data_IF_826624866196
#
_entry.id   IF_826624866196
#
_cell.length_a   1.000
_cell.length_b   1.000
_cell.length_c   1.000
_cell.angle_alpha   90.00
_cell.angle_beta   90.00
_cell.angle_gamma   90.00
#
_symmetry.space_group_name_H-M   'P 1'
#
loop_
_entity.id
_entity.type
_entity.pdbx_description
1 polymer ?
#
# COMPACT_ATOMS: atom_id res chain seq x y z
N UNK A 1 -3.32 -29.47 20.34
CA UNK A 1 -4.70 -28.43 19.88
C UNK A 1 -4.70 -27.70 18.84
N UNK A 2 -4.52 -27.41 17.51
CA UNK A 2 -4.53 -26.26 16.72
C UNK A 2 -4.55 -24.64 17.39
N UNK A 3 -3.39 -24.18 17.42
CA UNK A 3 -3.39 -22.72 17.84
C UNK A 3 -4.45 -21.82 17.53
N UNK A 4 -5.04 -20.65 18.58
CA UNK A 4 -5.46 -19.78 18.07
C UNK A 4 -4.80 -18.57 16.80
N UNK A 5 -6.15 -18.58 15.94
CA UNK A 5 -5.36 -17.14 14.81
C UNK A 5 -6.06 -15.95 15.44
N UNK A 6 -4.95 -15.02 15.27
CA UNK A 6 -4.98 -14.29 15.82
C UNK A 6 -4.70 -13.16 14.48
N UNK A 7 -4.94 -11.43 14.42
CA UNK A 7 -4.55 -10.68 12.93
C UNK A 7 -4.27 -9.63 14.39
N UNK A 8 -2.78 -9.01 13.23
CA UNK A 8 -2.56 -7.81 14.15
C UNK A 8 -2.20 -6.84 12.79
N UNK A 9 -2.91 -5.56 13.03
CA UNK A 9 -2.64 -4.63 12.14
C UNK A 9 -1.96 -3.59 12.65
N UNK A 10 -1.09 -3.12 11.86
CA UNK A 10 -0.13 -1.73 11.76
C UNK A 10 -0.70 -0.70 11.08
N UNK A 11 -0.40 0.56 11.75
CA UNK A 11 -0.97 1.38 10.96
C UNK A 11 0.50 2.69 10.90
N UNK A 12 0.29 3.33 9.46
CA UNK A 12 1.58 4.44 9.47
C UNK A 12 0.50 5.58 8.29
N UNK A 13 1.20 6.36 8.12
CA UNK A 13 0.68 7.35 7.45
C UNK A 13 2.02 8.09 6.67
N UNK A 14 1.71 8.11 5.20
CA UNK A 14 2.57 8.93 4.13
C UNK A 14 1.89 9.88 3.65
N UNK A 15 2.84 10.95 2.92
CA UNK A 15 2.78 12.20 1.84
C UNK A 15 2.96 11.93 0.93
N UNK A 16 1.87 11.69 -0.32
CA UNK A 16 2.29 11.60 -1.72
C UNK A 16 1.91 12.37 -2.65
N UNK A 17 1.89 12.79 -3.87
CA UNK A 17 1.54 13.36 -4.46
C UNK A 17 1.59 12.38 -6.14
N UNK A 18 0.74 12.71 -7.07
CA UNK A 18 0.79 11.87 -8.38
C UNK A 18 -0.76 12.85 -9.01
N UNK A 19 -0.28 12.05 -10.33
CA UNK A 19 -1.27 12.37 -11.43
C UNK A 19 -2.08 11.07 -12.11
N UNK A 20 -3.46 10.54 -12.16
CA UNK A 20 -4.23 9.92 -12.49
C UNK A 20 -4.28 10.12 -14.23
N UNK A 21 -3.26 9.16 -14.95
CA UNK A 21 -3.29 9.43 -16.45
C UNK A 21 -2.18 7.91 -16.48
N UNK A 22 -3.29 7.60 -17.85
CA UNK A 22 -2.77 6.38 -18.28
C UNK A 22 -1.98 6.83 -19.39
N UNK A 23 -1.07 5.95 -19.82
CA UNK A 23 0.02 5.82 -21.32
C UNK A 23 -0.87 5.46 -22.66
N UNK A 24 -1.77 4.77 -22.24
CA UNK A 24 -2.42 3.81 -23.21
C UNK A 24 -4.08 3.93 -23.94
N UNK A 25 -4.08 5.27 -22.96
CA UNK A 25 -5.60 6.25 -23.79
C UNK A 25 -4.90 7.39 -24.26
N UNK A 26 -5.68 8.39 -25.11
CA UNK A 26 -5.63 9.48 -25.47
C UNK A 26 -6.17 10.79 -24.15
N UNK A 27 -5.41 11.71 -24.88
CA UNK A 27 -5.34 12.44 -23.20
C UNK A 27 -6.88 13.25 -22.85
N UNK A 28 -8.01 13.62 -23.88
CA UNK A 28 -9.12 13.60 -23.80
C UNK A 28 -9.55 12.60 -22.97
N UNK A 29 -9.37 11.05 -23.52
CA UNK A 29 -10.11 10.06 -22.68
C UNK A 29 -9.55 9.94 -21.47
N UNK A 30 -8.00 10.51 -21.01
CA UNK A 30 -7.76 10.22 -19.73
C UNK A 30 -8.60 11.58 -19.00
N UNK A 31 -8.82 13.01 -19.54
CA UNK A 31 -9.53 13.97 -18.88
C UNK A 31 -10.78 13.31 -18.33
N UNK A 32 -11.77 12.89 -19.43
CA UNK A 32 -12.93 12.32 -18.86
C UNK A 32 -13.35 11.38 -18.20
N UNK A 33 -12.16 10.21 -18.20
CA UNK A 33 -12.43 9.11 -16.98
C UNK A 33 -11.90 9.63 -15.59
N UNK A 34 -10.37 10.43 -15.44
CA UNK A 34 -9.79 10.93 -14.16
C UNK A 34 -10.17 12.22 -14.02
N UNK A 35 -11.08 13.38 -15.11
CA UNK A 35 -11.49 14.17 -14.08
C UNK A 35 -10.37 15.25 -13.36
N UNK A 36 -10.85 15.62 -12.54
CA UNK A 36 -9.56 16.24 -11.97
C UNK A 36 -8.75 16.18 -10.97
N UNK A 37 -8.58 14.27 -10.95
CA UNK A 37 -7.31 13.34 -10.66
C UNK A 37 -6.10 13.70 -11.86
N UNK A 38 -6.65 14.18 -13.24
CA UNK A 38 -5.83 13.86 -14.75
C UNK A 38 -5.43 15.57 -14.10
N UNK A 39 -5.43 15.88 -13.46
CA UNK A 39 -4.42 17.77 -13.69
C UNK A 39 -3.16 17.50 -13.73
N UNK A 40 -2.88 18.40 -14.34
CA UNK A 40 -1.22 18.57 -15.30
C UNK A 40 -0.66 18.50 -14.13
N UNK A 41 -0.01 19.07 -13.64
CA UNK A 41 0.56 19.12 -11.98
C UNK A 41 0.48 18.30 -10.65
N UNK A 42 -0.07 17.74 -11.23
CA UNK A 42 -0.91 16.62 -9.89
C UNK A 42 -1.61 16.98 -8.72
N UNK A 43 -1.80 16.38 -7.89
CA UNK A 43 -2.51 16.44 -6.70
C UNK A 43 -1.55 15.47 -5.50
N UNK A 44 -2.31 15.98 -4.43
CA UNK A 44 -1.45 14.43 -3.32
C UNK A 44 -2.08 14.51 -2.39
N UNK A 45 -2.19 13.48 -1.38
CA UNK A 45 -3.17 13.03 -0.46
C UNK A 45 -2.24 12.37 1.06
N UNK A 46 -2.93 12.61 2.36
CA UNK A 46 -1.81 12.18 3.10
C UNK A 46 -2.66 10.55 3.18
N UNK A 47 -2.13 9.58 2.71
CA UNK A 47 -2.34 8.05 2.56
C UNK A 47 -2.48 7.42 4.22
N UNK A 48 -3.44 6.65 4.57
CA UNK A 48 -3.60 6.19 6.03
C UNK A 48 -3.27 4.84 5.16
N UNK A 49 -2.15 3.82 5.78
CA UNK A 49 -2.13 2.44 4.92
C UNK A 49 -1.84 1.49 6.12
N UNK A 50 -2.89 1.11 6.34
CA UNK A 50 -2.96 -0.36 7.61
C UNK A 50 -2.50 -1.55 6.40
N UNK A 51 -1.37 -2.38 7.57
CA UNK A 51 -0.99 -3.57 6.81
C UNK A 51 -0.93 -4.96 8.29
N UNK A 52 -2.00 -5.78 7.62
CA UNK A 52 -2.85 -6.61 9.11
C UNK A 52 -1.63 -7.65 8.74
N UNK A 53 -1.22 -8.29 9.36
CA UNK A 53 -0.81 -10.21 9.32
C UNK A 53 -1.82 -11.32 9.82
N UNK A 54 -1.79 -11.92 9.61
CA UNK A 54 -2.45 -13.26 10.26
C UNK A 54 -1.77 -15.02 10.53
N UNK A 55 -1.89 -15.17 11.63
CA UNK A 55 -1.38 -16.62 11.89
C UNK A 55 -1.31 -16.86 13.11
N UNK A 56 -1.00 -17.96 13.58
CA UNK A 56 -1.41 -18.68 14.98
C UNK A 56 -0.23 -18.19 16.06
N UNK A 57 -0.46 -17.56 17.22
CA UNK A 57 -0.44 -17.04 18.49
C UNK A 57 0.83 -18.14 18.99
N UNK A 58 2.14 -17.58 18.50
CA UNK A 58 3.31 -18.34 18.93
C UNK A 58 3.31 -18.60 20.37
N UNK A 59 3.51 -19.96 21.20
CA UNK A 59 3.10 -20.03 22.08
C UNK A 59 3.85 -19.44 23.63
N UNK A 60 5.31 -19.25 22.66
CA UNK A 60 6.53 -18.71 24.25
C UNK A 60 6.60 -17.39 24.43
N UNK A 61 6.26 -16.54 22.69
CA UNK A 61 6.21 -15.35 22.98
C UNK A 61 4.72 -14.50 22.37
N UNK A 62 4.13 -15.33 22.72
CA UNK A 62 2.23 -14.97 23.08
C UNK A 62 1.66 -13.56 21.04
N UNK A 63 3.13 -14.06 19.94
CA UNK A 63 2.50 -13.26 19.34
C UNK A 63 2.75 -14.15 17.98
N UNK A 64 1.69 -13.30 17.14
CA UNK A 64 1.74 -13.74 15.45
C UNK A 64 3.06 -13.45 14.46
N UNK A 65 3.45 -12.23 14.88
CA UNK A 65 4.76 -11.93 14.43
C UNK A 65 4.84 -10.33 15.64
N UNK A 66 6.64 -10.14 15.42
CA UNK A 66 6.93 -9.11 16.38
C UNK A 66 6.70 -8.02 15.51
N UNK A 67 6.29 -7.14 16.40
CA UNK A 67 6.01 -5.90 15.55
C UNK A 67 6.68 -4.63 15.52
N UNK A 68 8.05 -4.78 16.55
CA UNK A 68 9.27 -4.23 16.24
C UNK A 68 10.03 -4.87 14.13
N UNK A 69 9.29 -5.93 14.06
CA UNK A 69 9.72 -6.77 12.70
C UNK A 69 8.88 -6.11 11.79
N UNK A 70 7.52 -6.25 12.09
CA UNK A 70 6.47 -5.14 10.82
C UNK A 70 6.97 -3.77 10.67
N UNK A 71 7.33 -3.13 11.97
CA UNK A 71 7.06 -2.01 11.48
C UNK A 71 8.85 -1.72 10.42
N UNK A 72 9.95 -2.35 10.77
CA UNK A 72 10.84 -2.21 9.54
C UNK A 72 10.30 -2.61 8.55
N UNK A 73 9.67 -3.83 8.27
CA UNK A 73 9.14 -3.91 6.73
C UNK A 73 8.71 -2.57 6.13
N UNK A 74 7.77 -2.30 6.98
CA UNK A 74 6.80 -0.99 7.02
C UNK A 74 7.69 0.48 6.54
N UNK A 75 8.84 0.69 7.47
CA UNK A 75 9.33 1.74 7.36
C UNK A 75 10.14 1.55 5.51
N UNK A 76 10.90 0.27 5.43
CA UNK A 76 11.26 0.15 4.11
C UNK A 76 10.34 0.09 2.95
N UNK A 77 9.30 0.03 2.91
CA UNK A 77 8.04 0.25 2.15
C UNK A 77 7.59 1.57 1.99
N UNK A 78 7.26 1.65 2.75
CA UNK A 78 5.99 3.44 3.12
C UNK A 78 6.90 4.15 3.52
N UNK A 79 7.89 4.42 3.88
CA UNK A 79 8.70 5.56 4.15
C UNK A 79 9.84 5.77 3.90
N UNK A 80 10.60 4.56 2.99
CA UNK A 80 12.23 5.14 1.83
C UNK A 80 11.32 5.08 1.02
N UNK A 81 10.17 4.56 0.46
CA UNK A 81 10.07 4.59 -1.24
C UNK A 81 8.63 5.60 -1.68
N UNK A 82 7.69 5.44 -0.46
CA UNK A 82 6.76 6.28 -1.20
C UNK A 82 6.60 7.53 -0.09
N UNK A 83 6.91 8.23 1.03
CA UNK A 83 6.59 9.18 1.74
C UNK A 83 7.34 10.23 1.12
N UNK A 84 6.71 11.50 1.50
CA UNK A 84 6.96 12.62 0.75
C UNK A 84 7.67 12.57 -0.86
N UNK A 85 7.50 11.76 -1.31
CA UNK A 85 7.53 11.44 -3.08
C UNK A 85 6.09 11.83 -3.77
N UNK A 86 6.43 11.92 -5.19
CA UNK A 86 5.59 11.96 -6.43
C UNK A 86 5.44 10.60 -7.03
N UNK A 87 4.28 9.80 -6.77
CA UNK A 87 4.45 8.00 -7.07
C UNK A 87 5.15 7.90 -8.81
N UNK A 88 4.08 8.70 -9.12
CA UNK A 88 4.39 8.64 -11.27
C UNK A 88 5.97 9.02 -11.39
N UNK A 89 6.84 9.74 -10.89
CA UNK A 89 7.98 9.98 -10.99
C UNK A 89 8.64 9.28 -10.63
N UNK A 90 8.76 9.36 -8.93
CA UNK A 90 9.96 8.74 -7.85
C UNK A 90 10.12 7.11 -7.58
N UNK A 91 8.87 6.62 -8.00
CA UNK A 91 8.77 5.13 -7.77
C UNK A 91 8.77 4.73 -9.24
N UNK A 92 9.91 3.62 -9.47
CA UNK A 92 9.84 2.95 -10.67
C UNK A 92 8.52 2.09 -11.44
N UNK A 93 7.87 1.54 -10.41
CA UNK A 93 6.59 0.76 -10.50
C UNK A 93 5.57 1.89 -11.28
N UNK A 94 5.30 3.03 -10.74
CA UNK A 94 4.35 3.86 -11.06
C UNK A 94 4.58 4.40 -12.33
N UNK A 95 5.90 4.74 -12.84
CA UNK A 95 6.25 5.01 -14.64
C UNK A 95 5.68 4.30 -15.30
N UNK A 96 5.11 2.70 -15.26
CA UNK A 96 4.41 1.52 -16.68
C UNK A 96 2.87 1.61 -16.21
N UNK A 97 2.36 2.00 -14.72
CA UNK A 97 1.44 1.57 -14.14
C UNK A 97 0.52 2.84 -13.32
N UNK A 98 -0.87 2.97 -13.83
CA UNK A 98 -1.45 4.25 -13.54
C UNK A 98 -1.45 4.16 -11.52
N UNK A 99 -1.20 5.21 -11.35
CA UNK A 99 -1.02 5.54 -9.48
C UNK A 99 -2.24 5.79 -9.16
N UNK A 100 -3.47 4.48 -9.38
CA UNK A 100 -4.87 4.54 -8.58
C UNK A 100 -4.27 3.65 -6.91
N UNK A 101 -5.40 4.16 -6.19
CA UNK A 101 -5.24 3.41 -4.87
C UNK A 101 -5.18 2.07 -5.13
N UNK A 102 -5.81 1.29 -5.68
CA UNK A 102 -5.26 -0.04 -6.34
C UNK A 102 -4.40 -0.57 -6.28
N UNK A 103 -3.83 0.26 -6.95
CA UNK A 103 -2.77 -0.43 -7.53
C UNK A 103 -1.44 0.03 -6.75
N UNK A 104 -1.60 1.03 -5.87
CA UNK A 104 -0.61 1.60 -4.77
C UNK A 104 -0.85 0.15 -4.04
N UNK A 105 -2.21 -0.41 -3.36
CA UNK A 105 -2.34 -1.26 -2.11
C UNK A 105 -1.86 -2.60 -3.17
N UNK A 106 -2.10 -2.86 -3.94
CA UNK A 106 -1.10 -4.14 -4.80
C UNK A 106 0.33 -3.66 -5.21
N UNK A 107 0.61 -2.45 -5.09
CA UNK A 107 2.50 -2.45 -5.44
C UNK A 107 2.49 -2.87 -3.58
N UNK A 108 2.10 -1.93 -2.50
CA UNK A 108 2.55 -2.40 -1.29
C UNK A 108 2.66 -3.29 -0.67
N UNK A 109 1.70 -4.49 -0.87
CA UNK A 109 1.32 -5.73 -0.58
C UNK A 109 2.52 -6.48 -1.17
N UNK A 110 3.01 -6.31 -2.76
CA UNK A 110 3.69 -7.31 -2.82
C UNK A 110 5.62 -6.99 -2.57
N UNK A 111 5.61 -5.80 -2.18
CA UNK A 111 7.17 -5.28 -1.69
C UNK A 111 6.61 -5.76 -0.43
N UNK A 112 6.26 -5.82 0.37
CA UNK A 112 5.94 -6.49 1.77
C UNK A 112 6.76 -7.90 1.83
N UNK A 113 5.23 -7.85 0.76
CA UNK A 113 5.70 -10.08 0.28
C UNK A 113 6.99 -10.27 0.24
N UNK A 114 8.24 -9.71 -0.49
CA UNK A 114 9.51 -10.25 -1.00
C UNK A 114 10.30 -10.02 0.15
N UNK A 115 10.23 -8.56 1.21
CA UNK A 115 11.27 -7.88 2.32
C UNK A 115 10.34 -9.27 3.88
N UNK A 116 8.96 -9.56 3.39
CA UNK A 116 9.02 -10.69 5.10
C UNK A 116 9.44 -11.97 4.71
N UNK A 117 9.97 -12.53 5.93
CA UNK A 117 10.59 -14.08 5.83
C UNK A 117 9.58 -14.95 5.75
N UNK A 118 8.29 -14.73 6.07
CA UNK A 118 7.41 -15.90 6.03
C UNK A 118 6.03 -14.56 5.60
N UNK A 119 6.19 -14.77 4.21
CA UNK A 119 5.39 -13.77 3.66
C UNK A 119 3.48 -14.51 3.56
N UNK A 120 3.49 -15.96 4.33
CA UNK A 120 2.56 -16.69 4.64
C UNK A 120 1.77 -15.46 5.49
N UNK A 121 2.23 -14.99 6.21
CA UNK A 121 1.30 -14.35 7.55
C UNK A 121 0.62 -12.83 6.49
N UNK A 122 1.45 -12.75 5.71
CA UNK A 122 0.59 -11.02 5.04
C UNK A 122 -0.68 -11.26 4.66
N UNK A 123 -1.55 -10.52 5.22
CA UNK A 123 -3.56 -11.08 5.15
C UNK A 123 -4.10 -9.87 4.36
N UNK A 124 -3.41 -8.44 4.70
CA UNK A 124 -4.27 -7.24 3.83
C UNK A 124 -3.77 -6.10 4.07
N UNK A 125 -3.38 -5.07 2.51
CA UNK A 125 -2.86 -4.06 3.00
C UNK A 125 -4.08 -3.07 2.69
N UNK A 126 -4.67 -2.20 3.42
CA UNK A 126 -5.92 -1.53 3.39
C UNK A 126 -5.34 0.44 3.04
N UNK A 127 -5.82 0.87 2.19
CA UNK A 127 -5.24 2.24 2.20
C UNK A 127 -6.57 3.06 2.13
N UNK A 128 -6.71 3.87 2.84
CA UNK A 128 -7.47 5.15 2.96
C UNK A 128 -7.16 6.34 1.79
N UNK A 129 -6.84 6.50 1.11
CA UNK A 129 -6.83 7.61 0.04
C UNK A 129 -6.86 8.92 0.52
N UNK A 130 -8.44 8.48 1.12
CA UNK A 130 -8.91 10.13 1.56
C UNK A 130 -9.88 9.16 3.01
N UNK A 131 -10.73 10.06 3.92
CA UNK A 131 -11.79 9.70 4.96
C UNK A 131 -12.78 8.85 4.02
N UNK A 132 -13.22 9.24 2.94
CA UNK A 132 -14.25 8.50 2.16
C UNK A 132 -13.96 7.25 0.92
N UNK A 133 -12.60 7.25 0.89
CA UNK A 133 -12.29 6.39 -0.26
C UNK A 133 -11.15 5.66 0.29
N UNK A 134 -11.37 4.02 0.41
CA UNK A 134 -10.84 2.98 1.02
C UNK A 134 -10.37 1.91 -0.02
N UNK A 135 -9.35 1.55 -0.23
CA UNK A 135 -9.16 0.80 -0.93
C UNK A 135 -8.28 -0.80 0.29
N UNK A 136 -8.69 -1.63 -0.05
CA UNK A 136 -7.92 -3.13 0.29
C UNK A 136 -7.62 -4.44 -0.41
N UNK A 137 -6.72 -5.09 -0.52
CA UNK A 137 -6.06 -5.98 -0.98
C UNK A 137 -5.40 -7.22 -0.26
N UNK A 138 -5.84 -8.40 -0.62
CA UNK A 138 -5.30 -9.76 0.35
C UNK A 138 -4.63 -10.35 -0.72
N UNK A 139 -4.20 -10.50 -1.76
CA UNK A 139 -3.27 -11.20 -2.66
C UNK A 139 -4.02 -11.97 -3.62
N UNK A 140 -5.40 -11.93 -3.82
CA UNK A 140 -6.14 -12.43 -4.82
C UNK A 140 -5.30 -12.67 -5.78
#
# INVERSE_FOLDING_TARGET
>A
MSRPIAYLTRREIISACHRLHSPHLSDEENKNIYGKCNNYWGHGHNYNVEVTVRGPVNLETGMVMNIADLKIYMQKVLMDQLDHKNLDKDVPYFKYVVSTTENLAIYIFNELKQLMPDPSLLYEVKIHETDKNIVLYRGE
#
